data_IF_342212240869
#
_entry.id   IF_342212240869
#
_cell.length_a   1.000
_cell.length_b   1.000
_cell.length_c   1.000
_cell.angle_alpha   90.00
_cell.angle_beta   90.00
_cell.angle_gamma   90.00
#
_symmetry.space_group_name_H-M   'P 1'
#
loop_
_entity.id
_entity.type
_entity.pdbx_description
1 polymer ?
#
# COMPACT_ATOMS: atom_id res chain seq x y z
N UNK A 1 1.93 18.31 -0.12
CA UNK A 1 0.60 17.14 -0.70
C UNK A 1 -0.73 17.81 -0.95
N UNK A 2 -1.44 16.61 -2.02
CA UNK A 2 -2.40 17.41 -2.48
C UNK A 2 -3.63 16.77 -2.53
N UNK A 3 -4.80 17.41 -2.57
CA UNK A 3 -5.69 16.44 -2.85
C UNK A 3 -7.05 17.34 -3.36
N UNK A 4 -7.63 16.48 -4.50
CA UNK A 4 -8.97 17.37 -5.06
C UNK A 4 -9.70 15.93 -5.21
N UNK A 5 -11.05 16.78 -4.51
CA UNK A 5 -12.50 16.03 -4.99
C UNK A 5 -13.67 16.86 -5.17
N UNK A 6 -14.53 15.67 -6.26
CA UNK A 6 -15.69 16.48 -6.25
C UNK A 6 -16.50 15.39 -5.92
N UNK A 7 -18.16 15.57 -5.74
CA UNK A 7 -19.04 15.10 -5.85
C UNK A 7 -20.09 15.38 -6.05
N UNK A 8 -21.46 14.77 -7.54
CA UNK A 8 -22.20 15.53 -8.02
C UNK A 8 -23.40 14.98 -7.93
N UNK A 9 -24.38 15.50 -7.25
CA UNK A 9 -25.59 14.14 -7.15
C UNK A 9 -26.47 14.44 -8.45
N UNK A 10 -26.44 13.86 -8.79
CA UNK A 10 -26.85 13.70 -9.75
C UNK A 10 -28.91 13.87 -10.18
N UNK A 11 -29.27 12.93 -8.98
CA UNK A 11 -30.61 12.37 -9.07
C UNK A 11 -31.14 14.56 -8.04
N UNK A 12 -30.51 15.36 -7.91
CA UNK A 12 -30.87 16.38 -7.87
C UNK A 12 -31.45 17.43 -9.38
N UNK A 13 -30.64 17.19 -10.51
CA UNK A 13 -30.74 17.63 -11.52
C UNK A 13 -32.50 17.14 -12.51
N UNK A 14 -32.57 18.11 -13.55
CA UNK A 14 -34.26 18.48 -13.71
C UNK A 14 -34.50 17.41 -14.72
N UNK A 15 -33.51 16.44 -15.22
CA UNK A 15 -34.08 15.29 -15.77
C UNK A 15 -33.90 14.04 -15.23
N UNK A 16 -33.97 14.29 -14.15
CA UNK A 16 -33.92 12.83 -12.65
C UNK A 16 -34.55 13.33 -11.26
N UNK A 17 -34.89 14.87 -11.41
CA UNK A 17 -36.18 15.24 -10.37
C UNK A 17 -37.46 14.35 -10.06
N UNK A 18 -38.09 14.11 -11.53
CA UNK A 18 -39.41 13.74 -11.38
C UNK A 18 -39.11 12.25 -11.89
N UNK A 19 -38.09 11.47 -11.30
CA UNK A 19 -37.62 9.91 -11.01
C UNK A 19 -38.11 9.13 -10.02
N UNK A 20 -39.65 9.17 -9.88
CA UNK A 20 -39.77 8.70 -8.56
C UNK A 20 -39.52 7.50 -7.89
N UNK A 21 -38.56 6.76 -8.66
CA UNK A 21 -37.80 5.13 -8.03
C UNK A 21 -36.68 5.90 -7.68
N UNK A 22 -35.58 6.97 -7.76
CA UNK A 22 -34.58 7.16 -7.77
C UNK A 22 -34.59 8.96 -6.42
N UNK A 23 -34.11 7.96 -5.68
CA UNK A 23 -34.24 8.50 -3.87
C UNK A 23 -33.02 9.40 -3.91
N UNK A 24 -31.65 8.77 -4.47
CA UNK A 24 -30.55 9.50 -4.71
C UNK A 24 -29.70 9.14 -5.25
N UNK A 25 -28.58 9.61 -6.55
CA UNK A 25 -27.79 9.31 -6.84
C UNK A 25 -26.66 10.52 -6.89
N UNK A 26 -25.36 9.84 -6.74
CA UNK A 26 -24.55 10.51 -6.48
C UNK A 26 -22.88 9.81 -7.11
N UNK A 27 -22.09 10.61 -7.91
CA UNK A 27 -21.40 10.31 -8.25
C UNK A 27 -19.51 11.21 -8.09
N UNK A 28 -19.17 10.15 -7.34
CA UNK A 28 -17.46 11.11 -6.85
C UNK A 28 -16.98 10.77 -7.61
N UNK A 29 -15.52 11.64 -7.23
CA UNK A 29 -14.37 11.54 -8.22
C UNK A 29 -12.96 12.38 -7.19
N UNK A 30 -12.37 11.50 -6.93
CA UNK A 30 -11.01 11.95 -5.69
C UNK A 30 -9.81 11.48 -6.65
N UNK A 31 -8.45 12.44 -6.42
CA UNK A 31 -7.78 12.44 -6.81
C UNK A 31 -6.60 13.09 -5.44
N UNK A 32 -5.46 12.19 -4.78
CA UNK A 32 -4.74 12.59 -4.14
C UNK A 32 -3.29 12.19 -4.18
N UNK A 33 -2.37 13.11 -3.40
CA UNK A 33 -1.15 12.74 -3.52
C UNK A 33 -0.92 12.91 -1.67
N UNK A 34 -0.07 11.79 -1.42
CA UNK A 34 0.64 11.45 0.36
C UNK A 34 1.68 10.89 0.23
N UNK A 35 2.53 11.41 1.30
CA UNK A 35 4.24 11.64 1.56
C UNK A 35 4.08 10.69 2.70
N UNK A 36 4.89 9.60 2.97
CA UNK A 36 5.46 8.72 3.75
C UNK A 36 6.87 9.06 3.93
N UNK A 37 7.08 9.25 5.23
CA UNK A 37 8.71 9.50 5.70
C UNK A 37 8.63 8.39 6.61
N UNK A 38 8.50 6.99 6.12
CA UNK A 38 8.25 5.75 7.35
C UNK A 38 9.34 5.18 7.59
N UNK A 39 10.57 5.70 7.51
CA UNK A 39 11.77 6.05 7.79
C UNK A 39 12.34 6.92 8.92
N UNK A 40 13.05 6.52 10.13
CA UNK A 40 12.98 7.48 11.27
C UNK A 40 14.42 7.95 10.85
N UNK A 41 14.45 9.09 12.63
CA UNK A 41 16.06 9.54 12.33
C UNK A 41 17.33 9.06 12.22
N UNK A 42 18.14 9.37 11.04
CA UNK A 42 19.19 9.13 11.24
C UNK A 42 19.88 8.32 9.84
N UNK A 43 18.86 8.11 9.17
CA UNK A 43 19.25 7.50 7.55
C UNK A 43 19.47 8.35 6.64
N UNK A 44 19.42 9.21 7.06
CA UNK A 44 20.05 10.82 6.23
C UNK A 44 21.29 11.19 6.50
N UNK A 45 21.23 11.61 7.84
CA UNK A 45 22.32 11.99 8.23
C UNK A 45 23.41 11.14 9.31
N UNK A 46 24.65 11.20 9.39
CA UNK A 46 25.69 10.00 10.12
C UNK A 46 25.14 10.95 11.50
N UNK A 47 25.11 8.88 12.21
CA UNK A 47 24.63 9.21 13.73
C UNK A 47 25.86 8.29 14.61
N UNK A 48 26.65 8.85 15.53
CA UNK A 48 27.36 7.89 15.95
C UNK A 48 26.77 7.50 17.86
N UNK A 49 27.17 6.38 18.40
CA UNK A 49 26.89 5.94 19.20
C UNK A 49 28.49 5.25 19.99
N UNK A 50 28.57 5.26 21.29
CA UNK A 50 29.31 4.87 22.26
C UNK A 50 29.40 3.46 22.66
N UNK A 51 29.43 2.39 21.29
CA UNK A 51 29.61 1.64 21.69
C UNK A 51 30.25 0.46 21.16
N UNK A 52 31.55 1.14 20.79
CA UNK A 52 32.57 0.21 20.10
C UNK A 52 33.49 0.54 20.90
N UNK A 53 34.45 -0.64 20.99
CA UNK A 53 35.75 -0.58 21.88
C UNK A 53 36.73 -0.52 20.65
N UNK A 54 37.98 0.35 21.03
CA UNK A 54 39.16 0.79 19.97
C UNK A 54 40.37 0.28 21.00
N UNK A 55 41.45 -0.82 20.52
CA UNK A 55 42.92 -0.66 21.33
C UNK A 55 43.70 0.54 20.75
N UNK A 56 44.21 1.32 22.27
CA UNK A 56 45.02 2.17 21.99
C UNK A 56 45.76 2.11 22.85
N UNK A 57 47.00 1.53 22.92
CA UNK A 57 48.53 1.37 23.70
C UNK A 57 48.20 0.22 24.08
N UNK A 58 47.68 -0.74 23.30
CA UNK A 58 47.41 -2.22 24.61
C UNK A 58 45.99 -2.13 25.27
N UNK A 59 45.61 -1.15 25.28
CA UNK A 59 44.02 -0.63 26.29
C UNK A 59 42.99 -0.59 25.78
N UNK A 60 41.77 -0.96 25.57
CA UNK A 60 40.79 -0.77 25.26
C UNK A 60 39.85 -0.16 25.75
N UNK A 61 39.53 0.80 24.78
CA UNK A 61 39.25 2.31 25.14
C UNK A 61 37.64 2.09 24.13
N UNK A 62 36.44 2.94 25.03
CA UNK A 62 35.27 3.11 24.48
C UNK A 62 35.60 4.27 23.27
N UNK A 63 34.90 3.92 22.16
CA UNK A 63 35.04 4.72 20.83
C UNK A 63 33.38 5.20 20.65
N UNK A 64 33.31 5.41 19.36
CA UNK A 64 32.36 5.97 19.12
C UNK A 64 32.09 5.22 17.54
N UNK A 65 31.39 4.74 17.06
CA UNK A 65 31.00 3.82 16.27
C UNK A 65 29.93 4.61 15.34
N UNK A 66 29.83 4.27 13.82
CA UNK A 66 28.34 4.53 13.18
C UNK A 66 27.55 3.67 13.35
N UNK A 67 26.01 4.42 13.69
CA UNK A 67 24.85 3.69 14.35
C UNK A 67 24.68 2.97 12.86
N UNK A 68 24.74 3.03 11.91
CA UNK A 68 24.19 2.72 10.33
C UNK A 68 24.45 3.27 9.03
N UNK A 69 24.48 2.25 7.93
CA UNK A 69 24.86 3.12 6.84
C UNK A 69 24.03 4.21 6.37
N UNK A 70 24.14 5.63 6.00
CA UNK A 70 23.38 6.75 5.69
C UNK A 70 23.20 6.83 4.26
N UNK A 71 21.96 7.47 3.58
CA UNK A 71 21.75 7.62 2.37
C UNK A 71 21.82 8.97 2.11
N UNK A 72 22.29 9.83 2.01
CA UNK A 72 21.75 11.39 1.76
C UNK A 72 20.38 11.58 0.87
N UNK A 73 20.41 11.02 -0.27
CA UNK A 73 19.44 11.23 -1.22
C UNK A 73 18.36 10.12 -1.29
N UNK A 74 17.92 9.58 0.09
CA UNK A 74 16.52 9.43 0.35
C UNK A 74 15.56 10.52 0.00
N UNK A 75 13.98 10.39 -0.68
CA UNK A 75 13.20 10.69 -0.74
C UNK A 75 12.10 10.51 0.10
N UNK A 76 10.99 10.79 0.15
CA UNK A 76 9.43 10.31 0.97
C UNK A 76 9.00 9.37 -0.23
N UNK A 77 8.81 8.34 0.15
CA UNK A 77 7.48 7.45 -0.73
C UNK A 77 6.32 8.52 -0.81
N UNK A 78 5.89 8.58 -2.49
CA UNK A 78 4.93 9.24 -2.44
C UNK A 78 3.74 8.05 -2.95
N UNK A 79 2.56 8.60 -2.54
CA UNK A 79 1.28 7.66 -3.01
C UNK A 79 0.20 8.21 -3.79
N UNK A 80 -0.10 8.20 -4.34
CA UNK A 80 -1.03 9.26 -5.31
C UNK A 80 -2.46 8.15 -6.00
N UNK A 81 -3.57 8.16 -5.36
CA UNK A 81 -4.70 7.74 -5.64
C UNK A 81 -5.58 8.49 -6.39
N UNK A 82 -5.98 7.19 -7.53
CA UNK A 82 -7.22 8.04 -8.16
C UNK A 82 -8.45 7.03 -7.50
N UNK A 83 -9.56 7.69 -7.29
CA UNK A 83 -11.01 7.24 -6.67
C UNK A 83 -12.35 7.59 -7.72
N UNK A 84 -12.92 6.95 -8.61
CA UNK A 84 -13.96 7.18 -8.30
C UNK A 84 -14.90 6.23 -7.80
N UNK A 85 -16.25 6.63 -7.47
CA UNK A 85 -17.77 6.64 -6.71
C UNK A 85 -18.65 6.67 -7.45
N UNK A 86 -19.61 5.92 -7.45
CA UNK A 86 -21.37 5.87 -7.24
C UNK A 86 -21.78 5.39 -6.37
N UNK A 87 -22.42 6.30 -5.43
CA UNK A 87 -23.41 6.40 -4.19
C UNK A 87 -25.24 6.28 -5.35
N UNK A 88 -25.90 4.83 -4.67
CA UNK A 88 -27.32 5.45 -5.26
C UNK A 88 -28.35 4.58 -3.89
N UNK A 89 -29.37 5.23 -4.48
CA UNK A 89 -30.68 4.39 -3.21
C UNK A 89 -32.17 4.91 -4.09
N UNK A 90 -32.58 3.59 -4.13
CA UNK A 90 -33.48 3.58 -5.28
C UNK A 90 -34.81 3.40 -4.16
N UNK A 91 -36.22 3.54 -4.91
CA UNK A 91 -37.29 2.55 -4.52
C UNK A 91 -37.78 2.76 -2.65
N UNK A 92 -37.59 4.45 -2.90
CA UNK A 92 -37.93 4.97 -1.14
C UNK A 92 -36.86 4.31 0.10
N UNK A 93 -35.49 4.78 -0.37
CA UNK A 93 -34.46 3.74 0.19
C UNK A 93 -34.48 2.14 0.47
N UNK A 94 -35.33 1.55 -0.30
CA UNK A 94 -35.42 0.35 0.15
C UNK A 94 -34.60 -0.84 -0.82
N UNK A 95 -33.78 -0.64 -1.54
CA UNK A 95 -32.46 0.07 -2.09
C UNK A 95 -31.40 0.80 -2.12
N UNK A 96 -30.27 0.11 -1.56
CA UNK A 96 -28.99 1.07 -1.95
C UNK A 96 -27.85 0.31 -2.07
N UNK A 97 -26.96 1.24 -2.78
CA UNK A 97 -25.34 0.81 -2.60
C UNK A 97 -24.54 1.98 -3.03
N UNK A 98 -23.19 0.93 -2.93
CA UNK A 98 -22.08 2.01 -3.45
C UNK A 98 -20.99 1.12 -4.59
N UNK A 99 -20.84 1.97 -5.21
CA UNK A 99 -20.01 1.24 -5.94
C UNK A 99 -18.24 1.97 -6.31
N UNK A 100 -17.15 1.41 -5.81
CA UNK A 100 -15.82 2.47 -5.90
C UNK A 100 -15.37 1.47 -6.77
N UNK A 101 -14.52 2.30 -7.23
CA UNK A 101 -12.98 1.77 -7.92
C UNK A 101 -11.92 2.88 -7.79
N UNK A 102 -10.77 2.21 -7.48
CA UNK A 102 -9.55 2.85 -7.27
C UNK A 102 -8.40 2.52 -8.05
N UNK A 103 -7.31 3.07 -7.98
CA UNK A 103 -6.33 3.18 -8.59
C UNK A 103 -5.23 3.72 -8.03
N UNK A 104 -4.26 2.82 -7.07
CA UNK A 104 -3.29 4.10 -6.11
C UNK A 104 -1.97 3.26 -7.03
N UNK A 105 -0.96 4.36 -6.45
CA UNK A 105 0.44 3.86 -7.19
C UNK A 105 1.44 4.67 -6.15
N UNK A 106 2.21 3.85 -5.45
CA UNK A 106 3.34 3.99 -4.63
C UNK A 106 5.03 4.19 -5.52
N UNK A 107 5.37 5.03 -5.81
CA UNK A 107 6.77 5.70 -5.95
C UNK A 107 7.27 5.97 -4.65
N UNK A 108 8.73 5.51 -5.20
CA UNK A 108 10.15 5.85 -4.75
C UNK A 108 9.88 5.08 -3.13
N UNK A 109 9.68 3.95 -3.36
CA UNK A 109 9.46 2.87 -2.03
C UNK A 109 10.51 3.01 -1.85
N UNK A 110 10.58 2.71 -0.16
CA UNK A 110 11.03 2.82 0.69
C UNK A 110 11.82 1.54 1.12
N UNK A 111 12.87 0.93 1.03
CA UNK A 111 13.16 -0.56 1.36
C UNK A 111 14.89 -1.03 1.73
N UNK A 112 14.70 -1.29 2.93
CA UNK A 112 15.96 -1.60 3.92
C UNK A 112 17.12 -3.10 2.62
N UNK A 113 17.75 -2.36 2.15
CA UNK A 113 18.67 -3.25 1.16
C UNK A 113 19.82 -3.58 1.70
N UNK A 114 20.65 -4.53 0.89
CA UNK A 114 21.89 -5.43 1.60
C UNK A 114 22.95 -4.77 1.04
N UNK A 115 23.93 -4.20 1.53
CA UNK A 115 25.15 -3.41 1.47
C UNK A 115 26.10 -3.93 1.44
N UNK A 116 27.03 -4.20 0.40
CA UNK A 116 28.40 -4.57 0.45
C UNK A 116 29.31 -3.81 1.71
N UNK A 117 29.70 -4.78 2.31
CA UNK A 117 30.80 -4.64 3.45
C UNK A 117 32.19 -4.95 2.91
N UNK A 118 33.34 -4.78 2.41
CA UNK A 118 33.67 -3.11 2.13
C UNK A 118 33.15 -2.65 0.65
N UNK A 119 32.67 -1.87 0.78
CA UNK A 119 33.07 -0.22 1.44
C UNK A 119 32.17 0.46 2.99
N UNK A 120 31.28 -0.69 2.52
CA UNK A 120 30.07 -0.02 3.39
C UNK A 120 30.09 -0.41 4.90
N UNK A 121 30.00 0.21 6.05
CA UNK A 121 30.30 -0.45 7.42
C UNK A 121 29.31 -1.16 7.94
N UNK A 122 28.16 -1.21 7.45
CA UNK A 122 26.89 -2.12 7.96
C UNK A 122 26.23 -3.08 6.67
N UNK A 123 25.66 -3.75 6.94
CA UNK A 123 25.17 -4.80 6.33
C UNK A 123 23.99 -3.99 5.02
N UNK A 124 23.30 -3.18 5.88
CA UNK A 124 22.26 -2.93 5.12
C UNK A 124 22.49 -1.01 4.65
N UNK A 125 21.57 -0.91 3.76
CA UNK A 125 21.46 1.01 3.57
C UNK A 125 20.03 0.80 3.09
N UNK A 126 19.35 1.93 3.38
CA UNK A 126 18.01 2.14 3.04
C UNK A 126 17.95 3.03 1.73
N UNK A 127 17.00 2.71 1.14
CA UNK A 127 17.16 2.66 -0.37
C UNK A 127 15.40 3.27 -0.90
N UNK A 128 15.08 4.31 -1.72
CA UNK A 128 14.27 4.60 -2.75
C UNK A 128 13.89 3.63 -4.14
N UNK A 129 14.01 1.77 -4.28
CA UNK A 129 14.39 1.49 -4.94
C UNK A 129 12.99 0.70 -5.42
N UNK A 130 12.05 0.95 -5.44
CA UNK A 130 10.63 0.37 -5.30
C UNK A 130 9.26 1.15 -5.81
N UNK A 131 8.34 0.92 -6.95
CA UNK A 131 7.09 1.24 -7.27
C UNK A 131 6.07 0.41 -7.25
N UNK A 132 5.25 0.46 -6.64
CA UNK A 132 4.19 -0.58 -6.20
C UNK A 132 2.55 -0.08 -7.06
N UNK A 133 1.95 -0.62 -7.76
CA UNK A 133 0.21 -0.59 -8.51
C UNK A 133 -0.92 -1.19 -7.49
N UNK A 134 -1.45 -0.62 -7.01
CA UNK A 134 -2.80 -1.59 -7.08
C UNK A 134 -4.29 -0.96 -6.91
N UNK A 135 -4.73 -1.99 -7.69
CA UNK A 135 -6.25 -1.67 -8.53
C UNK A 135 -7.39 -2.26 -7.70
N UNK A 136 -8.37 -1.95 -7.70
CA UNK A 136 -9.43 -2.79 -6.98
C UNK A 136 -10.67 -2.16 -7.38
N UNK A 137 -11.80 -2.63 -6.99
CA UNK A 137 -13.07 -2.31 -6.93
C UNK A 137 -13.93 -2.66 -5.93
N UNK A 138 -14.34 -2.37 -5.20
CA UNK A 138 -15.54 -2.57 -4.52
C UNK A 138 -16.96 -1.77 -4.38
N UNK A 139 -18.16 -3.30 -3.74
CA UNK A 139 -19.46 -3.48 -4.14
C UNK A 139 -20.01 -3.81 -3.00
N UNK A 140 -20.78 -2.38 -2.61
CA UNK A 140 -21.86 -2.86 -1.20
C UNK A 140 -23.27 -2.38 -2.15
N UNK A 141 -24.56 -3.63 -1.95
CA UNK A 141 -25.77 -3.63 -2.15
C UNK A 141 -26.66 -3.98 -0.84
N UNK A 142 -27.41 -3.72 -0.83
CA UNK A 142 -28.10 -3.34 0.30
C UNK A 142 -29.90 -3.13 0.21
N UNK A 143 -30.28 -3.68 1.20
CA UNK A 143 -31.72 -3.74 1.01
C UNK A 143 -33.09 -3.76 1.83
N UNK A 144 -33.97 -3.74 2.35
CA UNK A 144 -34.96 -3.72 2.86
C UNK A 144 -35.98 -4.94 2.59
N UNK A 145 -35.45 -6.44 2.28
CA UNK A 145 -36.41 -7.49 1.42
C UNK A 145 -38.20 -7.25 2.51
N UNK A 146 -37.99 -7.01 3.00
CA UNK A 146 -39.49 -6.90 4.09
C UNK A 146 -39.42 -5.76 4.80
N UNK A 147 -40.23 -4.93 4.63
CA UNK A 147 -40.61 -4.03 5.41
C UNK A 147 -42.07 -3.46 5.67
N UNK A 148 -42.40 -3.73 6.74
CA UNK A 148 -43.70 -3.97 7.30
C UNK A 148 -43.75 -3.12 8.32
N UNK A 149 -45.24 -2.38 8.87
CA UNK A 149 -45.56 -1.80 10.23
C UNK A 149 -45.14 -2.48 11.25
N UNK A 150 -44.93 -3.66 11.77
CA UNK A 150 -44.27 -4.40 12.90
C UNK A 150 -43.15 -5.30 12.61
N UNK A 151 -42.19 -5.35 11.51
CA UNK A 151 -41.00 -6.19 10.76
C UNK A 151 -40.03 -5.28 9.94
N UNK A 152 -39.33 -5.91 9.36
CA UNK A 152 -38.31 -5.00 8.57
C UNK A 152 -36.91 -6.13 8.93
N UNK A 153 -36.82 -6.75 7.49
CA UNK A 153 -35.67 -7.58 7.56
C UNK A 153 -34.60 -6.56 6.40
N UNK A 154 -33.32 -6.62 6.63
CA UNK A 154 -32.60 -5.70 5.30
C UNK A 154 -31.02 -6.49 5.51
N UNK A 155 -30.96 -6.71 4.01
CA UNK A 155 -29.86 -8.01 3.86
C UNK A 155 -28.81 -6.73 2.85
N UNK A 156 -27.65 -7.15 2.86
CA UNK A 156 -26.47 -6.24 2.10
C UNK A 156 -25.24 -7.45 1.98
N UNK A 157 -24.93 -7.34 1.05
CA UNK A 157 -24.04 -8.32 -0.01
C UNK A 157 -22.78 -6.71 0.29
N UNK A 158 -21.78 -7.26 -0.03
CA UNK A 158 -20.39 -6.75 -0.10
C UNK A 158 -19.24 -7.55 -1.30
N UNK A 159 -18.94 -7.05 -1.86
CA UNK A 159 -17.91 -7.77 -2.50
C UNK A 159 -16.90 -6.94 -2.95
N UNK A 160 -15.49 -7.51 -2.78
CA UNK A 160 -14.47 -6.43 -3.30
C UNK A 160 -13.31 -7.30 -4.04
N UNK A 161 -12.54 -6.63 -4.47
CA UNK A 161 -11.42 -7.25 -5.25
C UNK A 161 -10.15 -6.17 -5.34
N UNK A 162 -9.08 -6.88 -5.20
CA UNK A 162 -7.75 -6.17 -4.95
C UNK A 162 -6.54 -7.06 -5.69
N UNK A 163 -5.56 -5.80 -6.44
CA UNK A 163 -4.88 -6.59 -7.23
C UNK A 163 -3.46 -5.72 -6.76
N UNK A 164 -2.55 -6.30 -6.09
CA UNK A 164 -1.52 -5.65 -6.02
C UNK A 164 -0.23 -5.73 -6.52
N UNK A 165 0.31 -5.13 -7.71
CA UNK A 165 1.76 -5.52 -8.37
C UNK A 165 2.98 -4.32 -8.14
N UNK A 166 4.16 -5.10 -7.78
CA UNK A 166 5.27 -4.39 -8.16
C UNK A 166 5.70 -4.29 -9.16
N UNK A 167 5.64 -3.10 -9.66
CA UNK A 167 6.27 -2.37 -11.33
C UNK A 167 7.31 -2.30 -11.46
N UNK A 168 8.65 -1.78 -10.28
CA UNK A 168 9.61 -1.31 -10.03
C UNK A 168 10.33 -2.31 -8.70
N UNK A 169 11.00 -2.94 -8.97
CA UNK A 169 12.04 -3.22 -7.63
C UNK A 169 13.41 -3.70 -8.26
N UNK A 170 14.33 -2.14 -7.54
CA UNK A 170 15.51 -1.86 -7.99
C UNK A 170 16.00 -1.97 -9.58
N UNK A 171 17.09 -2.85 -9.85
CA UNK A 171 17.67 -2.85 -11.21
C UNK A 171 17.13 -3.75 -11.42
N UNK A 172 16.95 -4.09 -13.06
CA UNK A 172 16.79 -5.15 -13.80
C UNK A 172 17.68 -6.84 -13.32
N UNK A 173 16.28 -7.77 -13.16
CA UNK A 173 16.81 -8.81 -12.53
C UNK A 173 16.71 -8.69 -11.38
N UNK A 174 16.76 -7.43 -10.32
CA UNK A 174 16.93 -7.91 -8.83
C UNK A 174 15.25 -8.39 -8.17
N UNK A 175 15.40 -9.21 -7.28
CA UNK A 175 14.47 -9.65 -6.32
C UNK A 175 14.60 -9.85 -4.64
N UNK A 176 13.45 -9.47 -4.11
CA UNK A 176 13.77 -9.91 -2.47
C UNK A 176 12.86 -11.24 -2.19
N UNK A 177 13.91 -12.00 -1.79
CA UNK A 177 12.93 -13.58 -0.84
C UNK A 177 12.56 -12.68 0.36
N UNK A 178 11.14 -13.20 0.37
CA UNK A 178 10.59 -12.78 1.82
C UNK A 178 10.06 -13.87 2.58
N UNK A 179 9.18 -14.63 2.92
CA UNK A 179 8.86 -15.55 3.80
C UNK A 179 9.65 -16.76 3.68
N UNK A 180 10.32 -17.10 4.35
CA UNK A 180 11.10 -18.36 4.50
C UNK A 180 9.71 -19.03 5.45
N UNK A 181 9.57 -20.31 4.92
CA UNK A 181 8.39 -21.16 5.71
C UNK A 181 9.23 -21.78 7.19
N UNK A 182 8.97 -21.85 8.56
CA UNK A 182 9.26 -22.70 9.69
C UNK A 182 9.81 -23.88 9.45
N UNK A 183 10.89 -24.70 9.78
CA UNK A 183 10.82 -26.07 9.63
C UNK A 183 9.47 -26.66 9.92
N UNK A 184 9.81 -28.12 9.40
CA UNK A 184 10.88 -28.81 9.39
C UNK A 184 11.86 -29.02 7.99
N UNK A 185 12.81 -29.07 8.20
CA UNK A 185 14.01 -28.84 6.72
C UNK A 185 14.01 -28.46 6.17
N UNK A 186 14.10 -26.58 6.00
CA UNK A 186 14.36 -25.44 5.92
C UNK A 186 14.08 -25.26 4.22
N UNK A 187 12.65 -25.00 3.80
CA UNK A 187 12.38 -25.69 2.26
C UNK A 187 13.34 -24.30 1.92
N UNK A 188 13.52 -23.32 2.29
CA UNK A 188 13.92 -21.76 1.65
C UNK A 188 12.43 -20.97 1.70
N UNK A 189 13.49 -19.84 1.27
CA UNK A 189 11.71 -18.99 1.08
C UNK A 189 10.92 -18.64 -0.14
N UNK A 190 9.48 -18.78 -0.10
CA UNK A 190 8.63 -19.30 -0.88
C UNK A 190 7.58 -17.37 -1.45
N UNK A 191 7.80 -16.78 -1.21
CA UNK A 191 7.51 -15.57 -1.96
C UNK A 191 8.39 -14.91 -2.64
N UNK A 192 8.62 -14.42 -3.32
CA UNK A 192 9.12 -14.02 -4.06
C UNK A 192 8.99 -12.15 -4.61
N UNK A 193 9.59 -11.43 -3.80
CA UNK A 193 8.93 -9.91 -5.27
C UNK A 193 10.14 -9.52 -5.99
N UNK A 194 9.70 -9.36 -7.66
CA UNK A 194 9.96 -9.10 -8.56
C UNK A 194 9.58 -8.07 -9.55
N UNK A 195 10.49 -7.44 -10.46
CA UNK A 195 9.72 -6.52 -11.37
C UNK A 195 8.48 -7.11 -11.93
N UNK A 196 6.89 -6.83 -12.30
CA UNK A 196 5.86 -7.13 -12.87
C UNK A 196 5.24 -8.17 -12.22
N UNK A 197 5.62 -8.66 -10.85
CA UNK A 197 4.81 -9.55 -10.60
C UNK A 197 3.44 -9.11 -9.23
N UNK A 198 2.64 -10.10 -9.22
CA UNK A 198 1.57 -9.97 -7.79
C UNK A 198 2.43 -9.81 -6.43
N UNK A 199 2.15 -9.25 -5.47
CA UNK A 199 2.33 -9.27 -4.17
C UNK A 199 1.65 -10.36 -3.80
N UNK A 200 2.67 -11.43 -2.71
CA UNK A 200 2.13 -12.90 -2.56
C UNK A 200 2.33 -13.77 -3.31
N UNK A 201 2.72 -13.41 -4.67
CA UNK A 201 2.77 -14.79 -5.32
C UNK A 201 3.99 -16.15 -4.78
N UNK A 202 3.39 -17.05 -5.19
CA UNK A 202 4.57 -17.91 -4.47
C UNK A 202 5.49 -18.43 -5.56
N UNK A 203 6.76 -18.60 -4.92
CA UNK A 203 7.90 -19.20 -5.97
C UNK A 203 8.55 -20.40 -5.55
N UNK A 204 7.86 -21.58 -6.08
CA UNK A 204 8.24 -22.80 -5.76
C UNK A 204 8.88 -23.56 -6.84
N UNK A 205 9.89 -24.42 -6.54
CA UNK A 205 10.02 -25.85 -7.52
C UNK A 205 8.92 -26.74 -8.29
N UNK A 206 8.77 -26.73 -9.60
CA UNK A 206 7.53 -27.42 -9.81
C UNK A 206 8.11 -28.65 -9.34
N UNK A 207 7.63 -29.84 -9.39
CA UNK A 207 8.11 -31.38 -9.84
C UNK A 207 7.75 -31.71 -10.81
N UNK A 208 8.36 -32.76 -11.87
CA UNK A 208 7.94 -32.78 -13.17
C UNK A 208 7.33 -34.08 -13.06
#
# INVERSE_FOLDING_TARGET
FWALSGGWRISNETFLRDVRWVNDLKVRLGYGVTGNNGFGNGYTTRMYKANDMWPTNGIWQPGYGSVRNVNPDLKWEEKSELNFGLDFSLFDDRLWGKFDIYHRKVDDMLYEVNAPMPPMVHDTVMKNIGSLENKGWEFELGGDIVRSKNFRYTSSLRLSHNKSKIKRLGDDGYFLDQVTFPSPGNPGTAVRLQNDVEIGQFFVYKYA
#
